data_IF_784769229224
#
_entry.id   IF_784769229224
#
_cell.length_a   1.000
_cell.length_b   1.000
_cell.length_c   1.000
_cell.angle_alpha   90.00
_cell.angle_beta   90.00
_cell.angle_gamma   90.00
#
_symmetry.space_group_name_H-M   'P 1'
#
loop_
_entity.id
_entity.type
_entity.pdbx_description
1 polymer ?
#
# COMPACT_ATOMS: atom_id res chain seq x y z
N UNK A 1 -0.21 -10.92 8.71
CA UNK A 1 0.33 -10.65 8.53
C UNK A 1 0.35 -10.37 6.92
N UNK A 2 -0.32 -9.00 6.66
CA UNK A 2 -0.74 -8.80 5.19
C UNK A 2 0.48 -7.60 4.43
N UNK A 3 1.60 -7.84 4.38
CA UNK A 3 3.06 -7.22 3.51
C UNK A 3 2.81 -6.58 2.47
N UNK A 4 2.41 -5.32 1.98
CA UNK A 4 2.16 -4.90 0.76
C UNK A 4 2.83 -5.04 -0.21
N UNK A 5 2.62 -6.02 -1.38
CA UNK A 5 3.62 -5.86 -2.71
C UNK A 5 5.42 -6.10 -2.58
N UNK A 6 5.39 -6.71 -1.37
CA UNK A 6 7.08 -7.10 -1.62
C UNK A 6 7.67 -8.04 -1.72
N UNK A 7 8.70 -7.78 -2.37
CA UNK A 7 9.45 -8.77 -3.42
C UNK A 7 10.08 -8.93 -2.56
N UNK A 8 10.41 -10.99 -2.58
CA UNK A 8 10.76 -12.03 -1.91
C UNK A 8 12.14 -12.22 -2.53
N UNK A 9 11.96 -11.76 -3.73
CA UNK A 9 13.26 -12.22 -4.43
C UNK A 9 14.72 -11.23 -3.87
N UNK A 10 14.32 -9.65 -3.57
CA UNK A 10 15.12 -8.66 -2.58
C UNK A 10 15.29 -9.33 -1.26
N UNK A 11 14.24 -9.77 -0.92
CA UNK A 11 14.46 -10.22 0.73
C UNK A 11 15.41 -11.75 0.84
N UNK A 12 15.14 -12.65 -0.25
CA UNK A 12 16.19 -13.89 -0.28
C UNK A 12 17.43 -13.16 -0.50
N UNK A 13 17.53 -12.32 -1.24
CA UNK A 13 19.04 -11.70 -1.62
C UNK A 13 19.66 -11.15 0.04
N UNK A 14 19.06 -10.26 0.72
CA UNK A 14 19.45 -9.56 1.91
C UNK A 14 19.28 -10.62 2.83
N UNK A 15 18.87 -11.43 3.06
CA UNK A 15 18.95 -12.61 3.99
C UNK A 15 19.72 -13.35 3.02
N UNK A 16 20.96 -13.92 2.48
CA UNK A 16 21.80 -14.50 2.12
C UNK A 16 23.04 -13.74 2.47
N UNK A 17 23.03 -12.36 2.32
CA UNK A 17 23.94 -11.72 3.14
C UNK A 17 24.02 -11.48 4.67
N UNK A 18 23.15 -12.49 5.08
CA UNK A 18 23.01 -12.44 6.70
C UNK A 18 21.83 -10.85 7.15
N UNK A 19 21.44 -10.36 6.81
CA UNK A 19 20.75 -8.99 7.16
C UNK A 19 19.64 -9.51 7.58
N UNK A 20 18.98 -10.18 6.90
CA UNK A 20 17.64 -10.44 7.28
C UNK A 20 16.50 -11.27 8.65
N UNK A 21 17.51 -11.58 9.49
CA UNK A 21 17.51 -13.44 10.27
C UNK A 21 16.37 -13.51 10.42
N UNK A 22 15.18 -12.65 10.91
CA UNK A 22 13.93 -13.07 11.15
C UNK A 22 13.49 -13.74 10.01
N UNK A 23 13.13 -13.02 8.78
CA UNK A 23 13.05 -13.52 7.21
C UNK A 23 13.70 -15.03 7.06
N UNK A 24 15.05 -15.21 7.17
CA UNK A 24 15.81 -16.39 7.22
C UNK A 24 15.59 -17.53 7.38
N UNK A 25 14.79 -16.81 8.87
CA UNK A 25 14.18 -18.33 9.30
C UNK A 25 13.40 -19.04 8.68
N UNK A 26 12.04 -18.17 8.21
CA UNK A 26 11.44 -18.79 7.60
C UNK A 26 11.45 -19.81 5.92
N UNK A 27 12.67 -18.82 5.49
CA UNK A 27 13.26 -19.04 4.27
C UNK A 27 13.66 -20.40 4.14
N UNK A 28 14.48 -20.45 5.20
CA UNK A 28 14.84 -22.22 5.67
C UNK A 28 13.85 -23.24 5.52
N UNK A 29 13.35 -22.86 6.75
CA UNK A 29 12.78 -24.08 7.57
C UNK A 29 11.04 -24.34 6.80
N UNK A 30 10.31 -23.47 5.74
CA UNK A 30 8.57 -22.90 5.94
C UNK A 30 8.96 -23.34 4.25
N UNK A 31 7.91 -24.13 3.92
CA UNK A 31 7.38 -24.12 2.56
C UNK A 31 7.11 -22.26 2.15
N UNK A 32 7.19 -22.04 0.70
CA UNK A 32 7.36 -20.78 -0.03
C UNK A 32 5.91 -21.00 -0.77
N UNK A 33 5.10 -20.22 -0.45
CA UNK A 33 3.57 -20.41 -1.70
C UNK A 33 3.79 -19.23 -2.63
N UNK A 34 4.23 -19.20 -3.94
CA UNK A 34 4.47 -18.22 -5.15
C UNK A 34 2.91 -17.78 -5.01
N UNK A 35 2.16 -17.12 -4.88
CA UNK A 35 0.57 -16.39 -5.31
C UNK A 35 0.78 -16.33 -6.71
N UNK A 36 0.00 -16.21 -7.69
CA UNK A 36 -0.73 -15.68 -8.63
C UNK A 36 -2.11 -14.72 -8.85
N UNK A 37 -1.90 -14.05 -8.81
CA UNK A 37 -3.08 -13.12 -9.11
C UNK A 37 -3.24 -12.64 -10.10
N UNK A 38 -4.27 -11.71 -10.44
CA UNK A 38 -5.25 -11.70 -12.07
C UNK A 38 -3.62 -11.14 -13.12
N UNK A 39 -4.14 -11.14 -13.91
CA UNK A 39 -3.31 -11.26 -15.62
C UNK A 39 -3.78 -9.84 -16.10
N UNK A 40 -2.50 -9.04 -16.47
CA UNK A 40 -3.16 -7.03 -17.50
C UNK A 40 -2.45 -6.70 -16.28
N UNK A 41 -2.18 -5.44 -16.31
CA UNK A 41 -1.21 -4.37 -15.91
C UNK A 41 -2.17 -3.32 -15.07
N UNK A 42 -3.60 -3.34 -15.71
CA UNK A 42 -4.90 -2.42 -15.37
C UNK A 42 -5.60 -2.93 -14.10
N UNK A 43 -5.25 -4.10 -13.96
CA UNK A 43 -5.84 -5.30 -12.81
C UNK A 43 -4.93 -5.44 -11.52
N UNK A 44 -3.99 -5.52 -11.69
CA UNK A 44 -1.99 -5.64 -11.35
C UNK A 44 -2.24 -4.52 -9.91
N UNK A 45 -3.38 -4.30 -9.37
CA UNK A 45 -3.31 -3.32 -8.42
C UNK A 45 -3.83 -3.85 -6.91
N UNK A 46 -3.30 -3.28 -5.33
CA UNK A 46 -3.27 -4.13 -4.09
C UNK A 46 -4.85 -3.87 -3.73
N UNK A 47 -5.20 -2.61 -4.25
CA UNK A 47 -6.73 -2.44 -3.99
C UNK A 47 -7.91 -3.24 -4.62
N UNK A 48 -7.17 -4.38 -5.47
CA UNK A 48 -7.76 -5.78 -6.14
C UNK A 48 -8.07 -6.62 -5.45
N UNK A 49 -6.39 -6.99 -5.27
CA UNK A 49 -5.49 -8.29 -5.16
C UNK A 49 -6.19 -8.48 -3.56
N UNK A 50 -5.61 -7.74 -2.55
CA UNK A 50 -6.49 -7.52 -1.33
C UNK A 50 -8.17 -8.20 -0.56
N UNK A 51 -9.01 -7.61 -1.76
CA UNK A 51 -10.56 -8.20 -1.88
C UNK A 51 -10.32 -9.59 -1.95
N UNK A 52 -9.77 -10.02 -3.32
CA UNK A 52 -9.24 -11.61 -3.40
C UNK A 52 -9.06 -11.88 -2.24
N UNK A 53 -7.93 -11.36 -1.51
CA UNK A 53 -7.64 -12.69 -0.26
C UNK A 53 -8.81 -12.56 0.93
N UNK A 54 -9.78 -11.35 1.52
CA UNK A 54 -10.36 -11.30 2.74
C UNK A 54 -11.67 -11.86 2.09
N UNK A 55 -11.64 -12.37 0.71
CA UNK A 55 -13.62 -12.89 0.29
C UNK A 55 -13.35 -14.34 -0.34
N UNK A 56 -11.66 -14.81 -1.02
CA UNK A 56 -11.81 -15.93 -2.29
C UNK A 56 -12.06 -15.84 -3.32
N UNK A 57 -12.49 -14.82 -3.93
CA UNK A 57 -13.14 -14.70 -5.36
C UNK A 57 -11.93 -13.90 -5.60
N UNK A 58 -12.10 -13.94 -6.94
CA UNK A 58 -11.72 -13.65 -8.19
C UNK A 58 -12.03 -12.05 -8.67
N UNK A 59 -11.30 -11.21 -9.49
CA UNK A 59 -11.62 -9.73 -9.88
C UNK A 59 -12.85 -10.10 -10.29
N UNK A 60 -13.06 -10.74 -11.75
CA UNK A 60 -14.22 -10.78 -11.90
C UNK A 60 -15.70 -11.15 -11.31
N UNK A 61 -15.78 -11.75 -10.36
CA UNK A 61 -16.28 -12.53 -9.13
C UNK A 61 -16.98 -11.37 -8.32
N UNK A 62 -15.51 -10.21 -7.18
CA UNK A 62 -15.85 -9.39 -6.48
C UNK A 62 -16.31 -8.18 -7.16
N UNK A 63 -15.73 -7.96 -8.48
CA UNK A 63 -15.58 -6.76 -9.03
C UNK A 63 -15.38 -5.28 -8.31
N UNK A 64 -14.32 -5.67 -6.98
CA UNK A 64 -13.86 -4.03 -6.63
C UNK A 64 -12.37 -3.84 -7.31
N UNK A 65 -12.61 -2.79 -8.07
CA UNK A 65 -11.23 -2.22 -8.81
C UNK A 65 -11.06 -1.00 -8.06
N UNK A 66 -11.46 -0.15 -7.68
CA UNK A 66 -10.94 1.13 -7.07
C UNK A 66 -10.78 1.01 -5.61
N UNK A 67 -9.52 1.84 -5.02
CA UNK A 67 -9.39 1.89 -3.50
C UNK A 67 -11.06 2.89 -2.85
N UNK A 68 -11.27 2.07 -1.96
CA UNK A 68 -12.63 2.57 -1.57
C UNK A 68 -13.82 1.97 -1.44
N UNK A 69 -13.46 1.29 -2.97
CA UNK A 69 -14.70 0.44 -3.60
C UNK A 69 -15.94 -0.41 -2.65
N UNK A 70 -15.03 -1.04 -1.84
CA UNK A 70 -15.80 -2.30 -1.07
C UNK A 70 -17.09 -2.11 -0.64
N UNK A 71 -17.61 -0.78 -0.08
CA UNK A 71 -18.52 -0.37 0.45
C UNK A 71 -19.05 -0.57 -0.09
N UNK A 72 -19.13 -0.44 -1.60
CA UNK A 72 -20.45 -0.85 -2.62
C UNK A 72 -20.56 -1.70 -3.09
N UNK A 73 -20.01 -2.81 -2.66
CA UNK A 73 -19.95 -4.30 -3.19
C UNK A 73 -19.67 -5.28 -1.70
N UNK A 74 -20.92 -5.08 -1.17
CA UNK A 74 -21.03 -6.11 -0.12
C UNK A 74 -20.85 -7.65 -0.27
N UNK A 75 -19.83 -7.83 0.35
CA UNK A 75 -19.20 -9.75 0.15
C UNK A 75 -18.73 -9.81 1.91
N UNK A 76 -19.62 -11.53 1.89
CA UNK A 76 -18.18 -12.13 3.31
C UNK A 76 -16.93 -11.91 3.25
N UNK A 77 -16.46 -11.29 4.33
CA UNK A 77 -15.02 -11.49 4.44
C UNK A 77 -14.28 -12.91 5.20
N UNK A 78 -13.64 -12.78 5.43
CA UNK A 78 -12.64 -13.67 6.07
C UNK A 78 -13.36 -13.16 7.53
N UNK A 79 -13.38 -12.14 8.01
CA UNK A 79 -13.81 -11.46 9.52
C UNK A 79 -15.05 -12.68 9.11
N UNK A 80 -16.16 -11.98 8.75
CA UNK A 80 -17.50 -12.19 9.23
C UNK A 80 -17.55 -13.78 8.82
N UNK A 81 -16.53 -14.78 7.98
CA UNK A 81 -16.99 -15.96 8.30
C UNK A 81 -16.27 -16.73 9.09
N UNK A 82 -15.02 -16.35 10.25
CA UNK A 82 -14.76 -16.58 11.17
C UNK A 82 -15.62 -16.29 12.22
N UNK A 83 -15.97 -15.46 12.12
CA UNK A 83 -16.98 -15.06 13.49
C UNK A 83 -17.65 -15.92 13.70
N UNK A 84 -18.57 -16.36 12.19
CA UNK A 84 -19.64 -17.11 12.03
C UNK A 84 -19.34 -18.67 12.53
N UNK A 85 -17.91 -19.01 12.51
CA UNK A 85 -17.27 -20.15 13.56
C UNK A 85 -17.11 -20.32 14.96
N UNK A 86 -17.53 -18.96 15.60
CA UNK A 86 -17.63 -18.55 16.76
C UNK A 86 -16.13 -17.99 17.29
N UNK A 87 -14.97 -18.17 16.26
CA UNK A 87 -13.73 -17.25 16.39
C UNK A 87 -13.54 -15.87 16.63
N UNK A 88 -12.72 -15.24 17.36
CA UNK A 88 -12.72 -13.82 17.88
C UNK A 88 -11.97 -13.66 16.98
N UNK A 89 -12.10 -12.13 16.31
CA UNK A 89 -11.59 -11.78 14.88
C UNK A 89 -11.13 -10.38 15.23
N UNK A 90 -10.15 -9.68 14.52
CA UNK A 90 -9.63 -8.57 14.48
C UNK A 90 -8.79 -8.11 13.09
N UNK A 91 -8.91 -6.76 13.12
CA UNK A 91 -8.26 -5.99 11.86
C UNK A 91 -7.43 -4.70 12.03
N UNK A 92 -6.35 -4.58 11.47
CA UNK A 92 -5.35 -3.77 11.44
C UNK A 92 -5.36 -3.27 9.92
N UNK A 93 -5.80 -1.75 9.65
CA UNK A 93 -5.42 -1.19 8.16
C UNK A 93 -5.77 -2.62 6.57
N UNK A 94 -6.75 -3.53 6.69
CA UNK A 94 -7.15 -4.31 5.93
C UNK A 94 -7.46 -3.39 4.64
N UNK A 95 -6.90 -3.46 3.21
CA UNK A 95 -6.75 -3.33 2.11
C UNK A 95 -8.26 -3.35 2.16
N UNK A 96 -8.97 -2.09 1.52
CA UNK A 96 -10.50 -2.10 0.48
C UNK A 96 -11.53 -3.14 1.28
N UNK A 97 -11.27 -3.16 2.69
CA UNK A 97 -12.12 -3.94 3.46
C UNK A 97 -13.18 -3.46 4.47
N UNK A 98 -14.59 -3.87 4.68
CA UNK A 98 -15.91 -3.49 5.20
C UNK A 98 -15.52 -4.00 6.28
N UNK A 99 -16.01 -3.37 7.37
CA UNK A 99 -16.03 -3.95 9.03
C UNK A 99 -17.86 -4.60 8.88
N UNK A 100 -17.81 -5.91 8.55
CA UNK A 100 -19.49 -6.25 8.47
C UNK A 100 -19.60 -7.01 9.71
N UNK A 101 -18.71 -7.61 10.31
CA UNK A 101 -18.27 -8.30 11.48
C UNK A 101 -19.71 -7.87 12.70
N UNK A 102 -20.28 -8.81 13.06
CA UNK A 102 -20.94 -8.56 14.33
C UNK A 102 -20.43 -7.78 15.70
N UNK A 103 -19.71 -8.00 16.32
CA UNK A 103 -18.88 -8.25 16.67
C UNK A 103 -16.88 -8.60 17.23
N UNK A 104 -16.52 -8.36 16.47
CA UNK A 104 -15.07 -8.14 16.33
C UNK A 104 -14.61 -7.39 17.92
N UNK A 105 -13.21 -7.99 18.06
CA UNK A 105 -12.72 -7.60 18.96
C UNK A 105 -11.87 -5.97 18.80
N UNK A 106 -11.62 -5.54 17.56
CA UNK A 106 -11.13 -4.22 17.20
C UNK A 106 -11.04 -4.86 15.40
N UNK A 107 -11.89 -3.59 14.77
CA UNK A 107 -11.37 -3.53 13.39
C UNK A 107 -11.38 -1.62 13.34
N UNK A 108 -9.79 -1.63 12.84
CA UNK A 108 -9.61 -0.23 12.17
C UNK A 108 -9.31 -0.78 11.28
N UNK A 109 -10.08 -0.07 9.84
CA UNK A 109 -10.05 -0.29 8.19
C UNK A 109 -8.59 0.84 7.87
N UNK A 110 -8.61 0.32 6.49
CA UNK A 110 -7.23 1.48 5.97
C UNK A 110 -7.76 3.05 5.68
N UNK A 111 -6.74 3.55 6.12
CA UNK A 111 -7.42 4.91 5.54
C UNK A 111 -8.63 5.67 4.57
N UNK A 112 -9.02 4.95 3.36
CA UNK A 112 -9.62 5.04 2.25
C UNK A 112 -10.86 4.70 2.16
N UNK A 113 -11.32 3.21 3.31
CA UNK A 113 -12.73 2.66 3.26
C UNK A 113 -12.94 3.10 4.30
N UNK A 114 -14.24 3.83 3.42
CA UNK A 114 -15.24 4.31 4.96
C UNK A 114 -16.54 3.34 5.21
N UNK A 115 -16.13 3.20 6.57
CA UNK A 115 -16.74 1.72 7.40
C UNK A 115 -16.63 2.35 8.28
N UNK A 116 -17.53 1.31 9.50
CA UNK A 116 -17.47 1.19 10.86
C UNK A 116 -16.50 0.90 11.69
N UNK A 117 -15.82 1.76 12.90
CA UNK A 117 -14.62 1.44 13.61
C UNK A 117 -15.33 0.82 14.74
N UNK A 118 -14.12 -0.72 15.08
CA UNK A 118 -14.64 -0.80 16.49
C UNK A 118 -13.81 -0.89 17.43
N UNK A 119 -12.92 -0.37 18.10
CA UNK A 119 -12.38 -0.20 18.62
C UNK A 119 -12.14 0.51 20.24
N UNK A 120 -11.54 0.11 21.07
CA UNK A 120 -11.15 1.18 22.45
C UNK A 120 -11.30 2.79 22.28
N UNK A 121 -11.56 3.46 22.99
CA UNK A 121 -12.32 4.86 22.61
C UNK A 121 -10.57 5.52 22.23
N UNK A 122 -9.62 5.36 22.66
CA UNK A 122 -7.95 5.87 22.57
C UNK A 122 -7.96 5.19 21.52
N UNK A 123 -7.56 3.79 20.54
CA UNK A 123 -7.43 3.33 19.59
C UNK A 123 -7.94 3.85 18.44
N UNK A 124 -9.37 4.28 18.78
CA UNK A 124 -10.49 4.86 17.67
C UNK A 124 -9.62 6.28 17.36
N UNK A 125 -9.42 6.93 18.28
CA UNK A 125 -9.23 8.50 18.40
C UNK A 125 -7.53 8.58 17.79
N UNK A 126 -6.65 7.54 17.71
CA UNK A 126 -5.62 7.33 17.45
C UNK A 126 -5.48 7.20 15.98
N UNK A 127 -6.44 6.04 15.59
CA UNK A 127 -6.79 5.54 14.11
C UNK A 127 -6.88 6.74 13.38
N UNK A 128 -8.03 7.77 13.89
CA UNK A 128 -8.79 8.88 13.12
C UNK A 128 -7.77 9.91 13.00
N UNK A 129 -7.00 9.98 13.25
CA UNK A 129 -5.86 10.77 13.66
C UNK A 129 -4.98 10.29 12.48
N UNK A 130 -4.48 9.21 12.79
CA UNK A 130 -3.71 8.94 11.57
C UNK A 130 -4.07 8.91 10.08
N UNK A 131 -5.30 8.23 10.13
CA UNK A 131 -6.27 8.56 9.14
C UNK A 131 -6.42 9.83 8.07
N UNK A 132 -6.48 11.08 9.32
CA UNK A 132 -6.61 11.90 8.33
C UNK A 132 -5.33 12.49 8.13
N UNK A 133 -3.97 12.07 8.95
CA UNK A 133 -2.58 12.33 8.19
C UNK A 133 -2.12 12.08 6.73
N UNK A 134 -2.93 10.69 7.01
CA UNK A 134 -2.45 9.72 5.78
C UNK A 134 -3.28 10.61 4.41
N UNK A 135 -4.92 10.93 4.59
CA UNK A 135 -5.20 11.46 3.50
C UNK A 135 -5.44 13.05 3.15
N UNK A 136 -4.63 13.42 4.43
CA UNK A 136 -4.14 15.01 3.59
C UNK A 136 -2.74 15.26 3.73
N UNK A 137 -1.95 14.39 3.44
CA UNK A 137 -0.14 13.74 3.12
C UNK A 137 -0.34 15.15 1.50
N UNK A 138 -1.23 15.25 1.12
CA UNK A 138 -1.02 15.96 -0.15
C UNK A 138 -0.87 17.39 0.45
N UNK A 139 -1.87 18.24 1.22
CA UNK A 139 -2.20 19.22 1.29
C UNK A 139 -2.07 19.73 2.62
N UNK A 140 -0.56 19.99 2.71
CA UNK A 140 0.17 20.18 4.14
C UNK A 140 -0.36 21.90 5.04
N UNK A 141 -1.80 21.32 5.41
CA UNK A 141 -2.05 22.70 6.40
C UNK A 141 -2.39 22.48 7.75
N UNK A 142 -1.33 21.45 8.44
CA UNK A 142 -1.16 20.96 9.66
C UNK A 142 0.36 20.95 10.26
N UNK A 143 1.05 21.30 11.14
CA UNK A 143 2.68 21.62 11.44
C UNK A 143 2.73 20.50 11.87
N UNK A 144 3.36 19.98 11.69
CA UNK A 144 4.31 17.94 11.65
C UNK A 144 4.28 18.10 13.27
N UNK A 145 4.53 19.13 13.97
CA UNK A 145 4.39 19.15 15.54
C UNK A 145 3.67 19.29 16.13
N UNK A 146 2.26 19.61 16.25
CA UNK A 146 1.45 19.38 16.61
C UNK A 146 0.42 18.63 15.98
N UNK A 147 0.68 17.73 14.71
CA UNK A 147 0.02 16.01 14.91
C UNK A 147 0.90 15.32 15.88
N UNK A 148 2.85 15.75 16.09
CA UNK A 148 3.19 14.75 16.84
C UNK A 148 2.55 14.55 18.35
N UNK A 149 2.26 16.30 18.71
CA UNK A 149 2.11 16.38 19.89
C UNK A 149 0.52 15.64 20.39
N UNK A 150 -0.32 15.70 19.34
CA UNK A 150 -1.64 14.67 19.64
C UNK A 150 -1.33 13.05 19.58
N UNK A 151 -0.81 12.47 18.56
CA UNK A 151 -0.04 11.19 18.08
C UNK A 151 0.28 10.64 19.60
N UNK A 152 1.43 11.19 20.06
CA UNK A 152 2.50 10.89 20.92
C UNK A 152 1.61 9.95 21.89
N UNK A 153 0.91 10.98 22.94
CA UNK A 153 -0.02 10.17 23.95
C UNK A 153 -0.81 9.41 24.27
N UNK A 154 -1.50 9.30 22.72
CA UNK A 154 -2.17 8.31 22.47
C UNK A 154 -1.81 6.96 22.08
N UNK A 155 -0.68 6.85 21.32
CA UNK A 155 0.61 5.93 20.72
C UNK A 155 1.17 5.57 22.05
N UNK A 156 1.54 6.23 23.32
CA UNK A 156 2.56 5.85 23.91
C UNK A 156 2.11 4.45 24.57
N UNK A 157 1.03 4.21 25.04
CA UNK A 157 0.26 3.37 25.70
C UNK A 157 0.27 1.93 25.30
N UNK A 158 1.05 1.65 23.50
CA UNK A 158 0.50 0.27 23.26
C UNK A 158 1.96 0.40 22.91
N UNK A 159 2.81 1.28 22.84
CA UNK A 159 4.73 1.17 22.40
C UNK A 159 4.99 -0.31 23.30
N UNK A 160 5.79 -1.07 22.48
CA UNK A 160 6.24 -1.74 23.40
C UNK A 160 7.71 -1.88 23.31
N UNK A 161 8.32 -2.45 24.36
CA UNK A 161 9.27 -2.14 25.01
C UNK A 161 10.19 -3.28 23.95
N UNK A 162 9.97 -3.92 22.93
CA UNK A 162 11.07 -4.09 22.09
C UNK A 162 10.93 -4.00 21.02
N UNK A 163 10.09 -2.51 20.39
CA UNK A 163 10.22 -1.67 19.01
C UNK A 163 10.85 -0.70 19.64
N UNK A 164 11.27 -0.38 21.04
CA UNK A 164 12.16 1.19 21.12
C UNK A 164 13.87 1.00 20.17
N UNK A 165 13.95 0.17 19.87
CA UNK A 165 15.47 0.20 19.03
C UNK A 165 14.78 0.37 17.75
N UNK A 166 13.45 -0.03 16.92
CA UNK A 166 12.93 0.33 15.89
C UNK A 166 12.73 1.54 16.09
N UNK A 167 12.00 2.11 16.54
CA UNK A 167 12.11 3.66 16.65
C UNK A 167 13.17 4.57 16.75
N UNK A 168 14.19 4.00 17.74
CA UNK A 168 15.42 4.85 17.89
C UNK A 168 16.62 4.83 16.70
N UNK A 169 15.92 3.77 15.84
CA UNK A 169 16.34 3.45 13.97
C UNK A 169 15.76 4.99 13.46
N UNK A 170 14.35 4.66 13.15
CA UNK A 170 13.41 5.16 12.16
C UNK A 170 14.19 6.83 12.50
N UNK A 171 13.53 7.23 13.56
CA UNK A 171 13.50 8.97 14.18
C UNK A 171 14.63 9.64 13.28
N UNK A 172 15.92 9.34 13.28
CA UNK A 172 17.26 9.99 13.22
C UNK A 172 16.92 9.87 11.39
N UNK A 173 17.07 8.61 10.65
CA UNK A 173 16.59 8.43 9.25
C UNK A 173 15.31 9.09 8.78
N UNK A 174 13.65 9.31 9.61
CA UNK A 174 13.03 10.36 9.19
C UNK A 174 13.36 11.77 8.68
N UNK A 175 13.91 12.17 10.00
CA UNK A 175 14.61 13.80 10.01
C UNK A 175 15.71 13.91 9.07
N UNK A 176 15.81 12.86 8.14
CA UNK A 176 16.56 12.98 7.09
C UNK A 176 16.07 12.72 5.80
N UNK A 177 15.73 11.29 5.70
CA UNK A 177 14.88 10.75 4.45
C UNK A 177 13.39 11.19 5.00
N UNK A 178 13.16 11.58 3.74
CA UNK A 178 11.49 11.73 3.99
C UNK A 178 10.80 10.21 3.72
N UNK A 179 11.32 9.68 3.15
CA UNK A 179 10.49 7.87 3.04
C UNK A 179 10.38 7.41 4.13
N UNK A 180 11.39 7.27 5.09
CA UNK A 180 11.27 6.60 5.87
C UNK A 180 10.58 7.17 7.65
N UNK A 181 9.73 7.91 7.18
CA UNK A 181 8.58 7.99 7.43
C UNK A 181 7.30 7.49 7.91
N UNK A 182 7.58 6.70 6.66
CA UNK A 182 6.20 5.39 6.41
C UNK A 182 6.94 4.27 7.66
N UNK A 183 7.76 4.19 7.48
CA UNK A 183 8.53 3.04 8.81
C UNK A 183 7.90 3.64 10.29
N UNK A 184 7.71 4.71 10.54
CA UNK A 184 7.27 4.91 11.85
C UNK A 184 5.87 4.52 11.85
N UNK A 185 4.52 4.66 11.02
CA UNK A 185 3.47 4.53 10.63
C UNK A 185 3.03 2.97 11.26
N UNK A 186 4.01 2.30 9.73
CA UNK A 186 3.88 0.79 10.21
C UNK A 186 4.54 0.13 11.34
N UNK A 187 5.38 0.76 12.14
CA UNK A 187 5.95 0.59 13.26
C UNK A 187 4.95 0.50 14.52
N UNK A 188 4.05 1.79 14.54
CA UNK A 188 3.05 1.89 14.93
C UNK A 188 1.60 1.28 15.15
N UNK A 189 1.58 0.66 13.81
CA UNK A 189 0.28 -0.56 13.63
C UNK A 189 0.24 -1.72 14.03
N UNK A 190 1.92 -1.99 14.33
CA UNK A 190 2.26 -3.55 14.38
C UNK A 190 2.08 -3.36 15.59
N UNK A 191 2.35 -2.46 16.78
CA UNK A 191 2.81 -2.04 18.37
C UNK A 191 1.07 -2.37 18.39
N UNK A 192 0.23 -1.33 18.10
CA UNK A 192 -1.01 -1.36 18.60
C UNK A 192 -1.60 -2.57 18.49
N UNK A 193 -1.25 -2.95 16.74
CA UNK A 193 -2.05 -4.19 16.90
C UNK A 193 -1.65 -5.75 17.76
N UNK A 194 -0.17 -6.11 18.05
CA UNK A 194 0.54 -6.61 19.47
C UNK A 194 -0.51 -6.51 20.62
N UNK A 195 -0.91 -5.30 20.39
CA UNK A 195 -1.63 -4.92 21.97
C UNK A 195 -2.52 -5.02 22.07
N UNK A 196 -3.74 -5.18 21.16
CA UNK A 196 -4.94 -5.30 20.94
C UNK A 196 -4.97 -7.23 20.90
N UNK A 197 -4.08 -8.05 20.03
CA UNK A 197 -4.37 -8.89 20.17
C UNK A 197 -4.27 -10.02 21.20
N UNK A 198 -3.10 -9.21 22.32
CA UNK A 198 -2.74 -9.69 23.47
C UNK A 198 -4.01 -9.00 24.39
N UNK A 199 -5.27 -7.87 24.67
CA UNK A 199 -5.54 -7.49 25.20
C UNK A 199 -6.75 -8.32 25.22
N UNK A 200 -7.15 -8.62 24.08
CA UNK A 200 -8.69 -9.36 23.38
C UNK A 200 -8.59 -10.67 23.73
N UNK A 201 -7.27 -11.47 23.35
CA UNK A 201 -7.17 -12.89 22.83
C UNK A 201 -7.77 -13.06 22.14
N UNK A 202 -7.55 -12.46 21.02
CA UNK A 202 -7.98 -12.65 19.37
C UNK A 202 -8.02 -13.75 18.82
N UNK A 203 -8.50 -14.86 18.33
CA UNK A 203 -8.15 -16.06 17.64
C UNK A 203 -7.59 -15.48 16.39
N UNK A 204 -7.70 -14.90 15.73
CA UNK A 204 -7.86 -14.49 14.13
C UNK A 204 -7.39 -13.10 13.80
N UNK A 205 -6.10 -12.15 13.56
CA UNK A 205 -6.00 -11.04 13.41
C UNK A 205 -5.39 -11.02 12.11
N UNK A 206 -5.81 -9.91 11.23
CA UNK A 206 -5.02 -9.09 10.46
C UNK A 206 -4.33 -8.01 10.66
N UNK A 207 -3.48 -7.33 10.12
CA UNK A 207 -2.33 -6.35 9.85
C UNK A 207 -2.00 -6.16 8.70
N UNK A 208 -2.20 -4.92 8.33
CA UNK A 208 -1.44 -4.74 6.96
C UNK A 208 -0.64 -3.32 6.88
N UNK A 209 0.41 -3.81 6.40
CA UNK A 209 1.83 -2.96 6.33
C UNK A 209 2.30 -2.56 5.09
N UNK A 210 2.27 -1.44 4.45
CA UNK A 210 2.30 -0.72 2.90
C UNK A 210 3.68 0.26 3.07
N UNK A 211 4.52 0.67 4.30
CA UNK A 211 5.59 0.99 3.75
C UNK A 211 6.81 0.68 2.49
N UNK A 212 6.83 -0.80 2.88
CA UNK A 212 7.57 -1.81 1.84
C UNK A 212 7.19 -1.21 0.12
N UNK A 213 6.08 -1.58 0.31
CA UNK A 213 5.17 -0.87 -1.40
C UNK A 213 5.54 0.12 -1.48
N UNK A 214 5.21 1.38 -0.76
CA UNK A 214 6.07 2.50 -0.91
C UNK A 214 7.02 3.31 -1.09
N UNK A 215 8.22 2.30 -0.23
CA UNK A 215 9.65 2.79 -0.53
C UNK A 215 10.26 1.77 -2.11
N UNK A 216 9.61 0.78 -1.93
CA UNK A 216 10.02 0.06 -3.34
C UNK A 216 9.63 0.69 -4.08
N UNK A 217 8.36 1.50 -4.59
CA UNK A 217 8.06 2.32 -5.88
C UNK A 217 8.82 3.03 -5.81
N UNK A 218 9.63 4.42 -5.19
CA UNK A 218 10.12 5.06 -5.00
C UNK A 218 11.74 5.11 -4.79
N UNK A 219 12.32 4.16 -4.25
CA UNK A 219 13.81 3.77 -4.06
C UNK A 219 14.22 2.39 -4.24
N UNK A 220 13.44 1.31 -5.11
CA UNK A 220 14.08 0.03 -5.84
C UNK A 220 15.25 0.61 -6.31
N UNK A 221 15.45 1.62 -7.10
CA UNK A 221 16.79 1.83 -7.54
C UNK A 221 18.44 1.42 -6.95
N UNK A 222 18.05 2.52 -5.94
CA UNK A 222 18.68 2.36 -4.63
C UNK A 222 19.24 1.44 -3.73
N UNK A 223 18.49 -0.11 -4.28
CA UNK A 223 19.05 -0.97 -3.25
C UNK A 223 20.58 -1.86 -4.12
N UNK A 224 20.46 -2.12 -2.58
CA UNK A 224 22.04 -2.94 -3.15
C UNK A 224 21.97 -4.33 -3.60
N UNK A 225 20.38 -4.79 -3.45
CA UNK A 225 19.64 -6.10 -4.20
C UNK A 225 19.77 -6.00 -5.64
N UNK A 226 19.32 -4.48 -6.13
CA UNK A 226 19.32 -4.11 -7.49
C UNK A 226 20.47 -4.64 -8.17
N UNK A 227 20.35 -4.86 -9.56
CA UNK A 227 21.48 -5.42 -10.42
C UNK A 227 20.92 -4.22 -12.04
N UNK A 228 20.46 -3.51 -12.26
CA UNK A 228 20.19 -2.72 -13.52
C UNK A 228 20.45 -1.51 -13.47
N UNK A 229 20.85 -0.90 -14.87
CA UNK A 229 21.55 -0.04 -14.34
C UNK A 229 20.97 1.78 -14.35
N UNK A 230 19.54 1.48 -13.39
CA UNK A 230 18.85 2.78 -13.21
C UNK A 230 19.23 3.19 -12.10
N UNK A 231 19.50 4.64 -11.58
CA UNK A 231 19.82 5.37 -10.55
C UNK A 231 18.65 6.65 -10.19
N UNK A 232 18.68 6.84 -9.16
CA UNK A 232 17.36 7.49 -8.54
C UNK A 232 18.46 9.10 -9.05
N UNK A 233 18.22 10.18 -9.38
CA UNK A 233 18.79 11.54 -9.40
C UNK A 233 18.98 11.83 -7.83
N UNK A 234 20.15 12.82 -7.74
CA UNK A 234 20.60 13.53 -6.59
C UNK A 234 19.47 14.14 -6.05
N UNK A 235 18.65 15.12 -6.99
CA UNK A 235 17.74 15.70 -6.36
C UNK A 235 16.86 15.09 -6.23
N UNK A 236 16.20 14.03 -6.62
CA UNK A 236 15.12 13.19 -6.06
C UNK A 236 15.42 12.79 -4.65
N UNK A 237 16.30 11.99 -4.99
CA UNK A 237 16.92 11.41 -3.66
C UNK A 237 18.36 11.36 -3.22
N UNK A 238 18.74 11.19 -1.89
CA UNK A 238 20.26 11.64 -1.64
C UNK A 238 20.85 10.18 -1.02
N UNK A 239 19.42 9.16 -1.28
CA UNK A 239 19.94 8.03 -0.23
C UNK A 239 21.16 6.74 -1.12
N UNK A 240 21.65 7.18 -2.06
CA UNK A 240 21.95 6.57 -3.37
C UNK A 240 23.39 7.38 -2.63
N UNK A 241 23.70 7.94 -3.22
CA UNK A 241 24.95 8.98 -3.26
C UNK A 241 25.74 8.65 -1.26
N UNK A 242 24.70 8.56 -0.67
CA UNK A 242 24.94 8.46 0.91
C UNK A 242 25.33 6.67 1.38
N UNK A 243 25.14 6.19 0.35
CA UNK A 243 25.67 4.42 0.47
C UNK A 243 24.12 4.19 1.40
N UNK A 244 23.33 4.64 1.54
CA UNK A 244 21.97 4.36 2.58
C UNK A 244 21.07 3.39 1.54
N UNK A 245 20.89 2.40 1.32
CA UNK A 245 19.70 1.61 0.61
C UNK A 245 18.52 1.66 1.48
N UNK A 246 17.40 2.55 1.07
CA UNK A 246 16.11 2.59 1.93
C UNK A 246 15.29 0.96 1.76
N UNK A 247 15.89 0.47 0.65
CA UNK A 247 15.00 -0.91 0.71
C UNK A 247 15.08 -1.75 1.85
N UNK A 248 16.52 -2.32 1.96
CA UNK A 248 17.04 -2.84 3.07
C UNK A 248 16.59 -2.14 4.29
N UNK A 249 16.84 -1.01 4.27
CA UNK A 249 16.43 -0.41 5.85
C UNK A 249 14.75 -0.74 6.30
N UNK A 250 13.90 -0.87 5.47
CA UNK A 250 12.33 -1.04 5.21
C UNK A 250 12.56 -2.20 5.97
N UNK A 251 12.91 -3.26 5.12
CA UNK A 251 12.92 -4.84 5.53
C UNK A 251 13.61 -5.10 6.76
N UNK A 252 15.01 -4.64 7.01
CA UNK A 252 15.23 -4.92 8.39
C UNK A 252 13.97 -4.35 9.30
N UNK A 253 13.05 -3.37 9.16
CA UNK A 253 11.86 -2.81 10.60
C UNK A 253 10.89 -3.93 10.11
N UNK A 254 10.70 -4.65 9.11
CA UNK A 254 9.74 -5.59 8.95
C UNK A 254 10.56 -6.69 9.36
N UNK A 255 12.08 -7.61 9.22
CA UNK A 255 12.37 -8.62 9.90
C UNK A 255 12.10 -8.41 11.34
N UNK A 256 12.41 -6.89 11.89
CA UNK A 256 12.10 -7.01 13.31
C UNK A 256 10.74 -7.34 14.17
N UNK A 257 10.47 -7.06 13.36
CA UNK A 257 8.25 -7.16 13.49
C UNK A 257 8.18 -8.90 13.45
N UNK A 258 8.66 -9.01 12.13
CA UNK A 258 8.33 -10.59 11.87
C UNK A 258 9.03 -11.43 12.85
N UNK A 259 10.19 -11.25 13.97
CA UNK A 259 11.08 -11.89 14.85
C UNK A 259 10.11 -11.26 15.77
N UNK A 260 9.40 -10.64 16.32
CA UNK A 260 8.27 -10.29 17.42
C UNK A 260 7.31 -10.97 17.53
N UNK A 261 6.88 -11.17 16.41
CA UNK A 261 5.62 -12.08 16.20
C UNK A 261 6.30 -13.82 15.88
N UNK A 262 7.18 -14.10 15.65
CA UNK A 262 7.90 -15.99 15.64
C UNK A 262 8.35 -16.34 17.28
N UNK A 263 8.50 -14.91 18.36
CA UNK A 263 9.41 -15.42 19.14
C UNK A 263 7.94 -15.59 20.11
N UNK A 264 6.79 -15.79 19.61
CA UNK A 264 5.40 -15.71 20.47
C UNK A 264 5.56 -17.14 20.75
N UNK A 265 5.14 -18.17 21.73
CA UNK A 265 5.04 -19.64 21.65
C UNK A 265 3.76 -19.88 20.64
N UNK A 266 2.54 -19.28 21.34
CA UNK A 266 0.75 -19.38 20.76
C UNK A 266 1.02 -18.36 19.69
N UNK A 267 1.41 -18.32 18.75
CA UNK A 267 1.40 -17.47 17.43
C UNK A 267 1.85 -18.23 16.41
N UNK A 268 0.41 -18.57 15.88
CA UNK A 268 0.63 -19.05 14.35
C UNK A 268 0.84 -17.87 12.84
N UNK A 269 1.94 -17.67 12.49
CA UNK A 269 2.42 -16.31 12.17
C UNK A 269 2.01 -16.54 10.12
N UNK A 270 1.09 -15.92 9.78
CA UNK A 270 1.09 -16.54 8.42
C UNK A 270 1.77 -15.07 7.68
N UNK A 271 2.23 -14.76 6.68
CA UNK A 271 2.54 -13.98 5.87
C UNK A 271 2.50 -13.55 4.53
N UNK A 272 1.54 -12.69 4.08
CA UNK A 272 0.71 -12.50 2.62
C UNK A 272 1.27 -11.63 1.99
N UNK A 273 1.11 -11.97 0.55
CA UNK A 273 1.32 -10.15 -0.08
C UNK A 273 0.39 -11.07 -0.99
N UNK A 274 -0.24 -10.30 -2.12
CA UNK A 274 -1.47 -9.89 -3.17
C UNK A 274 -0.71 -10.08 -4.10
N UNK A 275 0.07 -9.43 -4.27
CA UNK A 275 1.42 -9.10 -5.74
C UNK A 275 2.64 -8.78 -5.09
N UNK A 276 3.33 -8.43 -5.93
CA UNK A 276 4.58 -7.90 -5.61
C UNK A 276 5.24 -6.87 -6.54
N UNK A 277 6.36 -5.95 -6.48
CA UNK A 277 6.92 -5.26 -7.33
C UNK A 277 8.22 -5.99 -8.14
N UNK A 278 8.69 -5.67 -8.96
CA UNK A 278 9.68 -5.64 -10.05
C UNK A 278 10.67 -4.24 -9.92
N UNK A 279 12.01 -4.07 -10.30
CA UNK A 279 12.75 -3.25 -10.76
C UNK A 279 11.72 -2.55 -12.38
N UNK A 280 11.72 -1.25 -12.57
CA UNK A 280 10.87 -1.13 -13.60
C UNK A 280 12.13 -0.74 -14.66
N UNK A 281 11.74 -1.69 -16.08
CA UNK A 281 12.86 -1.66 -16.54
C UNK A 281 12.94 -0.41 -17.67
N UNK A 282 12.46 0.75 -17.14
CA UNK A 282 12.25 2.29 -17.55
C UNK A 282 12.66 2.67 -16.51
N UNK A 283 13.55 4.17 -16.89
CA UNK A 283 13.07 5.74 -15.84
C UNK A 283 11.93 6.25 -16.43
N UNK A 284 10.63 6.14 -15.94
CA UNK A 284 9.52 6.54 -16.15
C UNK A 284 9.17 7.73 -14.58
N UNK A 285 9.19 9.09 -15.19
CA UNK A 285 8.86 10.26 -14.29
C UNK A 285 7.79 10.40 -14.37
N UNK A 286 6.92 10.67 -13.00
CA UNK A 286 5.72 10.70 -13.07
C UNK A 286 4.77 12.44 -12.87
N UNK A 287 4.71 12.91 -13.39
CA UNK A 287 4.04 14.73 -13.22
C UNK A 287 2.82 14.59 -13.70
N UNK A 288 2.11 16.01 -12.27
CA UNK A 288 1.30 16.30 -12.05
C UNK A 288 1.10 17.86 -11.90
N UNK A 289 0.01 18.53 -12.83
CA UNK A 289 -0.58 19.57 -12.56
C UNK A 289 -0.31 20.49 -11.24
N UNK A 290 0.62 21.62 -11.58
CA UNK A 290 0.29 22.41 -10.30
C UNK A 290 -0.45 23.22 -10.22
N UNK A 291 -1.04 24.34 -10.60
CA UNK A 291 -2.28 25.09 -11.24
C UNK A 291 -3.21 24.89 -12.06
N UNK A 292 -4.20 23.74 -11.98
CA UNK A 292 -5.15 23.15 -12.89
C UNK A 292 -5.82 24.33 -13.45
N UNK A 293 -6.18 25.20 -12.38
CA UNK A 293 -7.27 26.11 -13.10
C UNK A 293 -6.17 27.23 -14.25
N UNK A 294 -5.14 28.11 -13.67
CA UNK A 294 -4.29 28.22 -14.75
C UNK A 294 -3.68 27.66 -15.71
N UNK A 295 -3.52 26.62 -15.79
CA UNK A 295 -2.98 25.54 -16.79
C UNK A 295 -4.09 25.25 -17.84
N UNK A 296 -5.62 24.77 -17.08
CA UNK A 296 -6.76 24.72 -18.24
C UNK A 296 -7.26 25.72 -18.89
N UNK A 297 -7.14 27.22 -18.44
CA UNK A 297 -7.25 28.65 -19.34
C UNK A 297 -5.93 28.81 -20.01
N UNK A 298 -4.64 28.50 -19.91
CA UNK A 298 -3.45 28.71 -20.56
C UNK A 298 -4.07 27.86 -22.05
N UNK A 299 -4.37 26.78 -21.98
CA UNK A 299 -4.63 26.07 -22.51
C UNK A 299 -6.17 26.40 -23.78
N UNK A 300 -6.81 27.14 -23.09
CA UNK A 300 -8.31 27.68 -24.06
C UNK A 300 -9.38 26.67 -23.65
N UNK A 301 -9.01 26.16 -22.09
CA UNK A 301 -10.28 24.92 -21.51
C UNK A 301 -10.70 26.13 -20.39
N UNK A 302 -12.31 26.71 -20.75
CA UNK A 302 -12.91 27.29 -20.18
C UNK A 302 -14.13 26.68 -19.48
N UNK A 303 -14.78 26.89 -18.34
CA UNK A 303 -15.85 26.64 -17.37
C UNK A 303 -15.93 24.76 -17.00
N UNK A 304 -14.72 24.23 -17.37
CA UNK A 304 -14.26 22.80 -16.54
C UNK A 304 -14.75 23.02 -14.98
N UNK A 305 -15.30 22.38 -14.49
CA UNK A 305 -15.66 21.43 -13.35
C UNK A 305 -14.30 21.00 -12.64
N UNK A 306 -13.42 21.19 -12.51
CA UNK A 306 -12.00 20.20 -12.50
C UNK A 306 -11.90 19.48 -10.92
N UNK A 307 -11.41 18.09 -10.98
CA UNK A 307 -11.66 17.31 -10.00
C UNK A 307 -10.05 16.50 -9.55
N UNK A 308 -9.15 17.28 -9.29
CA UNK A 308 -7.94 16.42 -9.38
C UNK A 308 -7.73 15.20 -8.38
N UNK A 309 -7.01 14.71 -9.29
CA UNK A 309 -6.84 13.28 -7.81
C UNK A 309 -5.39 13.00 -6.79
N UNK A 310 -5.02 12.00 -6.78
CA UNK A 310 -4.03 12.26 -5.78
C UNK A 310 -2.77 11.98 -6.52
N UNK A 311 -2.71 11.40 -7.62
CA UNK A 311 -1.67 11.25 -8.69
C UNK A 311 -1.58 12.34 -9.52
N UNK A 312 -1.32 11.92 -11.29
CA UNK A 312 -1.14 12.43 -12.50
C UNK A 312 -2.20 12.20 -13.08
N UNK A 313 -3.28 11.53 -12.45
CA UNK A 313 -4.81 11.90 -13.10
C UNK A 313 -5.79 13.17 -12.46
N UNK A 314 -6.50 13.15 -13.49
CA UNK A 314 -7.92 14.37 -13.10
C UNK A 314 -8.58 14.02 -13.77
N UNK A 315 -10.08 14.81 -13.03
CA UNK A 315 -11.28 14.41 -14.32
C UNK A 315 -11.94 15.99 -14.40
N UNK A 316 -11.90 16.18 -15.73
CA UNK A 316 -12.53 17.61 -16.25
C UNK A 316 -14.03 17.35 -16.58
N UNK A 317 -15.14 17.81 -15.65
CA UNK A 317 -16.46 18.22 -15.69
C UNK A 317 -16.94 19.25 -16.94
N UNK A 318 -18.24 19.24 -17.74
CA UNK A 318 -18.40 20.18 -18.64
C UNK A 318 -20.04 19.88 -18.23
N UNK A 319 -20.57 20.99 -18.92
CA UNK A 319 -21.82 20.86 -19.25
C UNK A 319 -22.27 20.57 -20.22
N UNK A 320 -21.80 19.71 -20.89
CA UNK A 320 -22.44 18.97 -21.99
C UNK A 320 -21.38 17.79 -23.04
N UNK A 321 -21.47 16.92 -23.69
CA UNK A 321 -20.91 16.34 -24.11
C UNK A 321 -19.76 17.09 -25.31
N UNK A 322 -20.71 17.84 -26.01
CA UNK A 322 -19.72 18.65 -27.08
C UNK A 322 -18.55 19.44 -26.86
N UNK A 323 -18.84 19.88 -25.46
CA UNK A 323 -18.10 21.10 -24.42
C UNK A 323 -16.87 20.18 -24.26
N UNK A 324 -16.97 19.04 -23.65
CA UNK A 324 -15.93 17.95 -23.78
C UNK A 324 -14.95 17.40 -24.98
N UNK A 325 -15.63 17.18 -26.00
CA UNK A 325 -15.23 17.12 -27.12
C UNK A 325 -14.03 17.71 -27.54
N UNK A 326 -14.73 19.38 -27.22
CA UNK A 326 -13.57 20.40 -27.62
C UNK A 326 -12.65 20.65 -26.74
N UNK A 327 -12.62 19.97 -25.50
CA UNK A 327 -11.99 20.17 -24.64
C UNK A 327 -10.64 19.36 -24.45
N UNK A 328 -11.30 17.62 -25.48
CA UNK A 328 -10.53 16.97 -25.53
C UNK A 328 -9.64 17.05 -27.01
N UNK A 329 -10.10 18.17 -27.81
CA UNK A 329 -8.76 18.31 -29.37
C UNK A 329 -8.41 19.54 -28.25
N UNK A 330 -8.15 20.27 -27.62
CA UNK A 330 -7.67 21.17 -26.75
C UNK A 330 -6.14 20.45 -25.88
N UNK A 331 -6.53 19.42 -25.00
CA UNK A 331 -5.59 18.90 -24.60
C UNK A 331 -4.24 18.08 -25.66
N UNK A 332 -5.33 17.71 -26.30
CA UNK A 332 -4.81 16.52 -27.77
C UNK A 332 -3.61 17.37 -28.37
N UNK A 333 -4.05 19.03 -28.49
CA UNK A 333 -2.84 20.44 -28.97
C UNK A 333 -1.79 20.63 -27.90
N UNK A 334 -1.65 19.86 -26.87
CA UNK A 334 -0.88 19.98 -25.78
C UNK A 334 0.41 18.67 -26.40
N UNK A 335 1.42 18.61 -26.62
CA UNK A 335 2.75 17.71 -27.11
C UNK A 335 3.56 18.44 -26.61
N UNK A 336 4.86 17.08 -26.82
CA UNK A 336 5.76 17.18 -26.65
C UNK A 336 7.00 15.89 -26.89
N UNK A 337 7.63 15.91 -27.69
CA UNK A 337 8.32 15.81 -29.29
C UNK A 337 7.59 14.61 -29.62
N UNK A 338 6.30 15.54 -30.59
CA UNK A 338 5.57 15.16 -31.14
C UNK A 338 4.65 14.07 -30.67
N UNK A 339 4.22 13.88 -29.44
CA UNK A 339 3.56 13.15 -28.57
C UNK A 339 2.57 13.74 -28.06
N UNK A 340 1.41 13.55 -27.59
CA UNK A 340 0.29 13.86 -26.47
C UNK A 340 0.76 13.69 -25.25
N UNK A 341 0.58 14.76 -24.48
CA UNK A 341 1.32 15.36 -23.12
C UNK A 341 -0.25 14.15 -22.54
N UNK A 342 -0.91 14.56 -22.97
CA UNK A 342 -2.62 13.75 -22.36
C UNK A 342 -2.74 12.70 -22.39
N UNK A 343 -2.97 11.58 -21.80
CA UNK A 343 -4.03 10.80 -21.90
C UNK A 343 -5.47 11.02 -21.34
N UNK A 344 -6.30 10.31 -22.63
CA UNK A 344 -7.66 11.23 -22.56
C UNK A 344 -8.34 10.27 -22.79
N UNK A 345 -9.40 9.58 -21.75
CA UNK A 345 -10.41 8.96 -22.13
C UNK A 345 -12.15 9.71 -21.79
N UNK A 346 -12.72 9.73 -22.54
CA UNK A 346 -13.69 10.36 -23.22
C UNK A 346 -14.52 9.53 -23.03
N UNK A 347 -15.89 10.27 -21.53
CA UNK A 347 -17.21 9.40 -20.64
C UNK A 347 -18.16 10.09 -21.16
N UNK A 348 -18.32 11.34 -22.21
CA UNK A 348 -19.54 11.64 -22.30
C UNK A 348 -19.50 13.14 -22.28
N UNK A 349 -20.29 13.76 -20.60
CA UNK A 349 -19.90 15.03 -20.07
C UNK A 349 -18.28 15.12 -19.63
N UNK A 350 -18.14 13.99 -19.05
CA UNK A 350 -16.61 14.47 -18.39
C UNK A 350 -15.41 13.71 -19.13
N UNK A 351 -14.46 14.29 -19.14
CA UNK A 351 -13.33 13.25 -19.23
C UNK A 351 -11.99 13.05 -18.52
N UNK A 352 -11.89 11.92 -18.49
CA UNK A 352 -10.97 11.22 -17.39
C UNK A 352 -9.40 11.28 -17.79
N UNK A 353 -8.47 12.11 -17.20
CA UNK A 353 -7.15 12.53 -18.06
C UNK A 353 -6.22 12.30 -17.40
N UNK A 354 -4.90 12.31 -17.47
CA UNK A 354 -3.48 11.70 -17.03
C UNK A 354 -2.77 12.56 -17.41
N UNK A 355 -1.82 12.99 -16.85
CA UNK A 355 -0.52 13.08 -17.37
C UNK A 355 0.42 12.41 -17.30
N UNK A 356 1.20 12.27 -19.07
CA UNK A 356 1.20 11.12 -19.70
C UNK A 356 2.71 10.86 -20.63
N UNK A 357 3.37 11.84 -19.81
CA UNK A 357 4.85 12.27 -19.99
C UNK A 357 5.81 12.05 -18.98
N UNK A 358 6.67 11.01 -19.61
CA UNK A 358 7.05 9.77 -18.64
C UNK A 358 8.75 10.29 -18.81
N UNK A 359 9.49 11.57 -19.63
CA UNK A 359 11.03 11.67 -19.31
C UNK A 359 11.37 12.40 -18.65
N UNK A 360 12.62 12.93 -18.54
CA UNK A 360 13.11 13.56 -17.16
C UNK A 360 12.64 14.75 -17.38
N UNK A 361 12.71 16.38 -16.62
CA UNK A 361 12.23 17.38 -16.77
C UNK A 361 12.33 17.99 -17.12
N UNK A 362 14.00 18.08 -17.69
CA UNK A 362 14.27 18.90 -18.75
C UNK A 362 13.32 19.03 -20.14
N UNK A 363 12.83 17.93 -20.49
CA UNK A 363 11.83 17.56 -21.86
C UNK A 363 11.05 18.63 -21.98
N UNK A 364 10.21 18.96 -20.68
CA UNK A 364 9.20 19.74 -20.38
C UNK A 364 9.81 20.99 -21.08
N UNK A 365 10.72 21.36 -21.51
CA UNK A 365 11.01 23.24 -21.78
C UNK A 365 10.78 23.29 -23.21
N UNK A 366 10.69 22.17 -23.69
CA UNK A 366 10.15 22.18 -25.22
C UNK A 366 8.49 21.57 -25.99
N UNK A 367 8.02 21.79 -24.70
CA UNK A 367 6.19 21.65 -25.17
C UNK A 367 5.85 22.34 -26.54
N UNK A 368 4.90 22.15 -27.14
CA UNK A 368 3.91 22.63 -28.09
C UNK A 368 2.71 22.57 -27.56
N UNK A 369 1.79 24.01 -27.64
CA UNK A 369 0.22 24.23 -27.78
C UNK A 369 -0.03 24.47 -28.81
N UNK A 370 -0.88 23.72 -29.58
CA UNK A 370 -0.88 23.87 -30.90
C UNK A 370 0.53 24.15 -31.60
N UNK A 371 0.72 25.52 -32.30
CA UNK A 371 1.71 26.04 -33.09
C UNK A 371 2.91 26.32 -32.49
N UNK A 372 2.48 26.65 -31.21
CA UNK A 372 3.27 27.49 -30.10
C UNK A 372 4.23 26.48 -29.28
N UNK A 373 5.53 27.09 -29.03
CA UNK A 373 6.36 26.60 -27.85
C UNK A 373 6.01 27.13 -26.52
N UNK A 374 6.42 25.61 -26.02
CA UNK A 374 5.93 27.00 -24.04
C UNK A 374 6.51 25.65 -23.33
N UNK A 375 7.71 26.36 -22.20
CA UNK A 375 8.18 25.42 -21.42
C UNK A 375 7.13 25.42 -20.15
N UNK A 376 7.26 24.04 -20.08
CA UNK A 376 5.82 23.67 -19.24
C UNK A 376 6.88 23.32 -17.28
N UNK A 377 7.95 23.14 -17.68
CA UNK A 377 8.42 23.16 -16.03
C UNK A 377 7.59 23.49 -15.15
N UNK A 378 7.27 24.92 -14.79
CA UNK A 378 6.32 25.39 -13.56
C UNK A 378 5.28 25.21 -13.37
N UNK A 379 5.13 24.40 -14.67
CA UNK A 379 3.12 23.88 -14.63
C UNK A 379 3.25 22.70 -13.80
N UNK A 380 4.48 21.81 -14.04
CA UNK A 380 4.22 20.34 -14.09
C UNK A 380 4.94 20.17 -12.60
N UNK A 381 4.60 19.85 -11.75
CA UNK A 381 5.38 19.26 -10.92
C UNK A 381 5.86 17.29 -10.77
N UNK A 382 6.89 17.50 -10.48
CA UNK A 382 7.60 15.44 -10.00
C UNK A 382 6.67 15.44 -9.22
N UNK A 383 6.32 14.10 -9.11
CA UNK A 383 5.34 13.36 -7.91
C UNK A 383 6.19 12.19 -7.82
N UNK A 384 6.52 11.60 -8.57
CA UNK A 384 7.50 10.29 -8.60
C UNK A 384 8.38 9.71 -9.62
N UNK A 385 9.26 9.38 -9.46
CA UNK A 385 10.16 8.30 -10.17
C UNK A 385 9.53 6.92 -10.39
N UNK A 386 9.09 6.13 -11.16
CA UNK A 386 8.56 4.86 -10.99
C UNK A 386 9.45 3.57 -11.00
N UNK A 387 10.44 3.37 -9.88
CA UNK A 387 10.87 2.34 -9.39
C UNK A 387 10.97 0.82 -9.53
N UNK A 388 9.67 0.93 -8.74
CA UNK A 388 8.60 -0.83 -9.00
C UNK A 388 7.86 -0.60 -9.80
N UNK A 389 7.49 -1.73 -10.24
CA UNK A 389 5.90 -2.29 -10.85
C UNK A 389 5.94 -2.87 -10.60
N UNK A 390 4.13 -3.10 -10.40
CA UNK A 390 3.44 -4.38 -9.88
C UNK A 390 3.65 -5.48 -11.49
N UNK A 391 3.85 -6.81 -10.33
CA UNK A 391 3.80 -8.27 -10.69
C UNK A 391 2.80 -9.25 -10.68
N UNK A 392 2.61 -9.74 -11.29
CA UNK A 392 1.28 -10.82 -10.83
C UNK A 392 1.84 -11.87 -9.66
N UNK A 393 2.79 -11.91 -9.71
CA UNK A 393 3.52 -13.08 -8.39
C UNK A 393 3.62 -12.36 -7.45
N UNK A 394 2.67 -12.93 -6.42
CA UNK A 394 3.39 -12.25 -4.78
C UNK A 394 3.66 -13.91 -4.19
N UNK A 395 3.64 -13.60 -3.00
CA UNK A 395 3.92 -14.69 -1.70
C UNK A 395 3.26 -15.13 -0.68
N UNK A 396 3.12 -16.22 0.18
CA UNK A 396 2.25 -16.40 0.91
C UNK A 396 3.06 -17.39 1.90
N UNK A 397 2.88 -17.30 3.37
CA UNK A 397 4.05 -17.93 3.85
C UNK A 397 3.23 -18.63 5.43
N UNK A 398 3.23 -19.69 6.01
CA UNK A 398 2.72 -20.26 6.96
C UNK A 398 3.67 -21.18 8.18
N UNK A 399 3.85 -20.35 9.24
CA UNK A 399 4.99 -20.98 10.05
C UNK A 399 4.38 -22.15 10.70
N UNK A 400 3.58 -22.72 10.30
CA UNK A 400 3.20 -24.27 10.82
C UNK A 400 3.19 -25.40 9.63
N UNK A 401 3.70 -25.10 8.37
CA UNK A 401 3.82 -25.67 7.34
C UNK A 401 5.29 -25.91 7.23
N UNK A 402 6.17 -27.04 7.24
CA UNK A 402 7.25 -27.04 7.16
C UNK A 402 7.98 -27.36 5.99
N UNK A 403 9.16 -26.83 5.46
CA UNK A 403 9.39 -26.95 3.85
C UNK A 403 10.73 -26.68 3.46
N UNK A 404 11.57 -27.27 3.03
CA UNK A 404 13.27 -26.65 2.78
C UNK A 404 13.09 -26.21 1.48
N UNK A 405 13.39 -24.90 1.37
CA UNK A 405 13.38 -24.91 -0.25
C UNK A 405 12.30 -25.02 -0.97
N UNK A 406 11.57 -25.41 -0.58
CA UNK A 406 9.79 -25.83 -1.58
C UNK A 406 9.75 -24.32 -2.08
N UNK A 407 9.44 -24.36 -3.43
CA UNK A 407 8.28 -23.37 -3.91
C UNK A 407 7.34 -23.97 -4.37
N UNK A 408 5.95 -23.42 -3.76
CA UNK A 408 5.04 -24.11 -4.56
C UNK A 408 3.86 -22.65 -4.84
N UNK A 409 3.41 -22.92 -6.23
CA UNK A 409 2.47 -21.82 -6.54
C UNK A 409 0.90 -22.22 -6.61
N UNK A 410 0.35 -21.55 -6.71
CA UNK A 410 -1.01 -21.15 -6.46
C UNK A 410 -1.69 -20.31 -6.15
N UNK A 411 -2.82 -20.03 -7.08
CA UNK A 411 -3.83 -19.05 -7.15
C UNK A 411 -4.10 -18.27 -5.93
N UNK A 412 -4.02 -17.10 -6.38
CA UNK A 412 -4.45 -16.02 -4.76
C UNK A 412 -5.19 -16.15 -3.89
N UNK A 413 -6.55 -16.87 -4.60
CA UNK A 413 -7.69 -17.39 -4.26
C UNK A 413 -7.19 -18.59 -3.34
N UNK A 414 -6.49 -19.20 -3.64
CA UNK A 414 -6.51 -20.33 -2.25
C UNK A 414 -5.86 -20.00 -1.09
N UNK A 415 -5.20 -18.74 -1.07
CA UNK A 415 -4.57 -18.12 0.13
C UNK A 415 -6.28 -17.61 1.52
N UNK A 416 -7.28 -17.67 1.04
CA UNK A 416 -8.24 -17.72 1.07
C UNK A 416 -8.63 -18.91 2.60
N UNK A 417 -9.06 -19.54 1.59
CA UNK A 417 -9.17 -21.22 2.37
C UNK A 417 -8.44 -21.83 3.49
N UNK A 418 -6.72 -21.46 3.20
CA UNK A 418 -5.61 -21.65 3.65
C UNK A 418 -5.88 -21.13 5.07
N UNK A 419 -5.97 -19.52 5.42
CA UNK A 419 -6.49 -19.24 6.54
C UNK A 419 -7.63 -19.17 6.77
N UNK A 420 -8.91 -19.34 6.44
CA UNK A 420 -9.77 -20.20 7.44
C UNK A 420 -9.66 -21.67 7.77
N UNK A 421 -8.58 -22.72 7.05
CA UNK A 421 -8.03 -23.63 7.95
C UNK A 421 -7.79 -23.63 8.87
N UNK A 422 -6.38 -22.59 8.85
CA UNK A 422 -5.61 -22.39 9.81
C UNK A 422 -6.34 -22.23 11.18
N UNK A 423 -7.00 -21.61 11.64
CA UNK A 423 -8.16 -20.93 12.77
C UNK A 423 -9.09 -22.00 13.25
N UNK A 424 -9.52 -22.94 11.79
CA UNK A 424 -10.07 -24.40 11.88
C UNK A 424 -9.40 -25.36 12.80
N UNK A 425 -7.91 -25.70 12.39
CA UNK A 425 -6.96 -26.60 12.96
C UNK A 425 -6.34 -25.82 14.31
N UNK A 426 -6.64 -24.40 14.81
CA UNK A 426 -5.99 -23.96 15.83
C UNK A 426 -6.91 -24.13 17.06
N UNK A 427 -8.67 -23.86 16.36
CA UNK A 427 -9.67 -24.52 17.64
C UNK A 427 -9.77 -25.61 18.13
N UNK A 428 -8.82 -25.29 19.36
CA UNK A 428 -9.52 -26.50 20.51
C UNK A 428 -10.52 -26.87 20.41
N UNK A 429 -10.72 -28.62 20.78
CA UNK A 429 -11.90 -28.87 20.80
C UNK A 429 -12.36 -28.79 22.16
N UNK A 430 -13.62 -27.95 21.96
CA UNK A 430 -14.05 -27.39 23.36
C UNK A 430 -14.50 -29.10 24.01
N UNK A 431 -13.77 -28.94 25.41
CA UNK A 431 -14.09 -29.65 26.95
C UNK A 431 -15.29 -29.11 27.04
N UNK A 432 -16.36 -29.05 26.61
CA UNK A 432 -17.58 -28.75 27.56
C UNK A 432 -17.88 -29.69 28.82
N UNK A 433 -16.78 -29.39 29.63
CA UNK A 433 -17.14 -30.30 31.26
C UNK A 433 -18.78 -30.29 31.56
N UNK A 434 -19.17 -31.61 31.52
CA UNK A 434 -20.56 -31.64 31.60
C UNK A 434 -21.27 -31.19 32.78
N UNK A 435 -22.00 -30.17 32.83
CA UNK A 435 -22.84 -29.39 33.81
C UNK A 435 -23.29 -30.43 34.68
N UNK A 436 -22.74 -30.72 36.13
CA UNK A 436 -22.79 -31.44 37.22
C UNK A 436 -24.68 -31.36 37.05
N UNK A 437 -24.97 -32.54 37.79
CA UNK A 437 -26.52 -33.09 37.28
C UNK A 437 -27.33 -31.91 38.32
#
# INVERSE_FOLDING_TARGET
MELNELNFHFIKKYTAEGKLPGFNRFLQNHVIFETVSESGYPYLEPWIQWPTVYTGLTYDEHRIFRLGDAVYHPQLQIWEKLEATGATVGAISPMNAVNACKSPDFFLPDPWTNTEITADPRADKLFRLIRDVVNNNASAKLSTIDLGRQILPLAFPYLSRTSISRYLRIMPTALKYKWAKACILDSLLADLFLHLMNRHHTDYGSLFLNAGAHIQHHHMFESKAYEGDFQNPSWYSTAGEANVDPLLFIYEIYDGIVSQFLARPDTHLMITTGLSQVPNSKMHYQYRIVDFEAFMAGIGIVHATIKPRMSRDFLLAFSSSEAAQDAAALLASVQLGGKPLFSVEDRGDTLFCQVAYYGAPEGLENALVGERQTDLREHLALVSIENGIHQTIGYHFDSHIRGRGETVRIPLTEVHQRLMDAVAKDAKPQQREPVAA
#
